data_IF_088441728328
#
_entry.id   IF_088441728328
#
_cell.length_a   1.000
_cell.length_b   1.000
_cell.length_c   1.000
_cell.angle_alpha   90.00
_cell.angle_beta   90.00
_cell.angle_gamma   90.00
#
_symmetry.space_group_name_H-M   'P 1'
#
loop_
_entity.id
_entity.type
_entity.pdbx_description
1 polymer ?
#
# COMPACT_ATOMS: atom_id res chain seq x y z
N UNK A 1 -9.93 50.85 -5.35
CA UNK A 1 -8.24 50.80 -4.82
C UNK A 1 -8.54 49.19 -4.80
N UNK A 2 -7.29 48.48 -5.90
CA UNK A 2 -7.75 47.04 -6.28
C UNK A 2 -6.23 46.87 -5.88
N UNK A 3 -6.18 46.28 -4.63
CA UNK A 3 -5.06 45.55 -4.40
C UNK A 3 -4.90 44.23 -5.43
N UNK A 4 -4.32 44.03 -6.67
CA UNK A 4 -3.91 43.05 -7.32
C UNK A 4 -2.88 42.14 -6.44
N UNK A 5 -2.84 41.81 -5.61
CA UNK A 5 -1.94 40.80 -4.86
C UNK A 5 -0.88 39.98 -5.65
N UNK A 6 0.18 40.70 -6.15
CA UNK A 6 1.05 40.13 -7.03
C UNK A 6 1.45 38.90 -6.54
N UNK A 7 0.63 37.80 -7.11
CA UNK A 7 1.18 36.43 -6.84
C UNK A 7 2.73 36.19 -6.66
N UNK A 8 3.29 36.28 -5.54
CA UNK A 8 4.98 35.81 -5.38
C UNK A 8 4.69 34.31 -6.14
N UNK A 9 5.04 34.37 -7.56
CA UNK A 9 4.97 32.61 -7.94
C UNK A 9 6.12 31.70 -6.85
N UNK A 10 7.50 31.98 -6.73
CA UNK A 10 8.32 31.54 -5.13
C UNK A 10 7.21 31.09 -4.68
N UNK A 11 6.34 31.77 -3.68
CA UNK A 11 5.14 31.51 -2.73
C UNK A 11 4.52 30.14 -2.92
N UNK A 12 4.19 30.58 -4.05
CA UNK A 12 2.90 29.21 -4.78
C UNK A 12 3.67 27.69 -4.95
N UNK A 13 5.24 28.21 -5.37
CA UNK A 13 6.02 27.09 -5.61
C UNK A 13 6.37 26.26 -4.60
N UNK A 14 6.61 27.19 -3.58
CA UNK A 14 7.01 26.29 -2.09
C UNK A 14 5.64 25.99 -1.63
N UNK A 15 4.31 26.28 -1.70
CA UNK A 15 3.26 25.77 -0.91
C UNK A 15 3.24 24.56 -2.06
N UNK A 16 2.77 24.35 -3.03
CA UNK A 16 2.72 23.17 -4.07
C UNK A 16 3.58 22.41 -4.01
N UNK A 17 4.83 22.29 -3.78
CA UNK A 17 5.61 21.54 -3.30
C UNK A 17 5.51 20.72 -2.02
N UNK A 18 5.11 21.59 -0.92
CA UNK A 18 5.38 21.02 1.05
C UNK A 18 3.94 20.29 0.56
N UNK A 19 2.40 20.99 0.09
CA UNK A 19 1.25 20.19 -0.58
C UNK A 19 1.55 18.46 -0.96
N UNK A 20 2.75 18.64 -2.11
CA UNK A 20 3.10 17.26 -2.35
C UNK A 20 3.30 16.72 -1.57
N UNK A 21 4.76 17.24 -0.91
CA UNK A 21 5.98 16.35 0.30
C UNK A 21 4.33 15.70 1.19
N UNK A 22 3.58 16.91 1.69
CA UNK A 22 2.53 15.81 2.11
C UNK A 22 1.87 14.67 2.26
N UNK A 23 1.32 14.78 0.91
CA UNK A 23 0.58 13.43 0.10
C UNK A 23 1.63 12.71 -0.08
N UNK A 24 2.74 12.59 0.09
CA UNK A 24 3.60 11.44 -0.04
C UNK A 24 3.90 11.20 1.39
N UNK A 25 4.05 12.06 2.61
CA UNK A 25 3.98 11.36 3.78
C UNK A 25 3.01 10.87 3.61
N UNK A 26 1.77 11.16 3.96
CA UNK A 26 0.57 10.44 4.11
C UNK A 26 -0.10 9.22 3.36
N UNK A 27 0.35 9.21 2.08
CA UNK A 27 -0.05 8.15 1.55
C UNK A 27 1.69 6.66 2.01
N UNK A 28 2.54 7.29 2.19
CA UNK A 28 3.47 5.89 2.77
C UNK A 28 2.99 5.91 4.57
N UNK A 29 2.30 6.60 5.20
CA UNK A 29 1.64 6.23 6.53
C UNK A 29 0.70 5.21 6.53
N UNK A 30 -0.28 6.01 5.45
CA UNK A 30 -1.36 4.82 5.39
C UNK A 30 -1.35 3.51 4.86
N UNK A 31 0.19 3.17 3.99
CA UNK A 31 0.44 1.76 3.65
C UNK A 31 0.90 1.24 4.93
N UNK A 32 1.55 1.93 5.96
CA UNK A 32 1.95 1.25 6.94
C UNK A 32 1.14 0.64 7.89
N UNK A 33 0.09 1.46 8.44
CA UNK A 33 -1.13 1.92 9.15
C UNK A 33 -2.16 0.57 8.60
N UNK A 34 -2.66 0.59 6.59
CA UNK A 34 -2.83 -0.79 6.60
C UNK A 34 -2.87 -2.17 6.62
N UNK A 35 -1.31 -2.38 6.37
CA UNK A 35 -0.65 -3.69 6.74
C UNK A 35 -0.73 -3.64 8.33
N UNK A 36 -0.32 -2.88 9.14
CA UNK A 36 -0.51 -3.21 10.89
C UNK A 36 -2.32 -3.88 10.56
N UNK A 37 -3.21 -3.09 10.15
CA UNK A 37 -4.53 -3.87 10.48
C UNK A 37 -4.89 -5.26 10.04
N UNK A 38 -4.39 -5.21 8.87
CA UNK A 38 -4.64 -6.19 8.21
C UNK A 38 -3.61 -7.29 9.16
N UNK A 39 -2.86 -7.62 9.63
CA UNK A 39 -1.81 -8.52 10.10
C UNK A 39 -2.43 -8.90 11.81
N UNK A 40 -3.06 -7.79 12.10
CA UNK A 40 -3.75 -7.67 13.42
C UNK A 40 -5.51 -8.07 13.53
N UNK A 41 -5.79 -8.17 12.31
CA UNK A 41 -7.02 -8.76 11.88
C UNK A 41 -6.63 -9.91 11.88
N UNK A 42 -6.33 -10.39 10.97
CA UNK A 42 -5.90 -11.64 10.61
C UNK A 42 -5.19 -12.67 11.43
N UNK A 43 -4.34 -11.98 12.10
CA UNK A 43 -3.63 -12.59 13.42
C UNK A 43 -4.65 -13.24 14.03
N UNK A 44 -5.58 -11.57 14.41
CA UNK A 44 -6.56 -12.20 15.39
C UNK A 44 -7.97 -13.54 15.43
N UNK A 45 -7.93 -13.56 13.55
CA UNK A 45 -8.64 -14.59 13.12
C UNK A 45 -8.46 -15.86 13.24
N UNK A 46 -6.97 -16.09 13.14
CA UNK A 46 -5.84 -17.15 13.22
C UNK A 46 -6.24 -17.70 14.91
N UNK A 47 -5.63 -16.56 15.65
CA UNK A 47 -6.11 -17.06 17.05
C UNK A 47 -7.42 -17.36 17.43
N UNK A 48 -8.10 -16.96 16.59
CA UNK A 48 -9.64 -17.24 17.48
C UNK A 48 -9.79 -18.97 16.67
N UNK A 49 -9.63 -18.86 15.81
CA UNK A 49 -9.71 -20.76 14.75
C UNK A 49 -8.76 -21.74 15.81
N UNK A 50 -7.71 -20.91 16.22
CA UNK A 50 -6.82 -22.17 16.98
C UNK A 50 -7.09 -22.48 18.36
N UNK A 51 -8.13 -21.98 18.69
CA UNK A 51 -8.88 -22.47 19.87
C UNK A 51 -10.19 -23.15 19.77
N UNK A 52 -10.32 -23.73 18.38
CA UNK A 52 -11.79 -24.16 18.17
C UNK A 52 -11.35 -25.50 17.50
N UNK A 53 -12.08 -26.40 18.24
CA UNK A 53 -11.75 -28.13 17.95
C UNK A 53 -12.12 -28.10 15.64
N UNK A 54 -11.54 -28.66 14.80
CA UNK A 54 -12.05 -28.76 13.86
C UNK A 54 -13.08 -29.87 14.07
N UNK A 55 -14.39 -29.76 13.89
CA UNK A 55 -15.51 -30.81 13.69
C UNK A 55 -15.48 -31.07 12.11
N UNK A 56 -16.10 -32.42 11.77
CA UNK A 56 -16.58 -32.73 9.98
C UNK A 56 -17.84 -32.12 9.94
N UNK A 57 -18.53 -31.91 10.93
CA UNK A 57 -20.11 -31.68 10.62
C UNK A 57 -19.77 -30.58 9.12
N UNK A 58 -20.97 -30.58 8.68
CA UNK A 58 -20.81 -30.05 7.35
C UNK A 58 -20.74 -28.27 7.52
N UNK A 59 -22.11 -28.11 8.72
CA UNK A 59 -22.40 -26.42 8.53
C UNK A 59 -20.80 -25.71 8.99
N UNK A 60 -19.64 -26.48 9.88
CA UNK A 60 -18.71 -26.18 10.39
C UNK A 60 -17.70 -25.90 9.43
N UNK A 61 -17.77 -27.14 8.63
CA UNK A 61 -16.82 -26.88 7.06
C UNK A 61 -17.44 -25.82 6.25
N UNK A 62 -18.80 -25.80 6.24
CA UNK A 62 -19.23 -24.25 4.89
C UNK A 62 -18.80 -23.16 6.03
N UNK A 63 -19.18 -23.14 7.54
CA UNK A 63 -19.06 -21.77 7.94
C UNK A 63 -17.10 -21.46 7.25
N UNK A 64 -15.98 -23.01 7.99
CA UNK A 64 -14.65 -22.61 7.44
C UNK A 64 -14.25 -22.35 6.17
N UNK A 65 -15.47 -22.59 5.24
CA UNK A 65 -15.76 -22.13 3.76
C UNK A 65 -15.40 -20.48 3.65
N UNK A 66 -16.82 -20.05 4.02
CA UNK A 66 -17.28 -18.88 4.27
C UNK A 66 -15.99 -17.92 4.95
N UNK A 67 -15.36 -17.89 5.94
CA UNK A 67 -14.46 -17.30 7.03
C UNK A 67 -13.45 -17.03 5.30
N UNK A 68 -12.46 -18.48 4.94
CA UNK A 68 -11.40 -18.43 4.32
C UNK A 68 -11.56 -17.87 2.99
N UNK A 69 -12.83 -17.93 2.41
CA UNK A 69 -13.68 -16.91 1.44
C UNK A 69 -13.20 -15.63 1.71
N UNK A 70 -13.65 -15.02 2.87
CA UNK A 70 -13.37 -13.73 3.03
C UNK A 70 -12.11 -13.24 3.14
N UNK A 71 -11.46 -14.38 3.97
CA UNK A 71 -9.91 -13.60 4.45
C UNK A 71 -9.14 -13.66 2.97
N UNK A 72 -9.55 -14.68 2.38
CA UNK A 72 -8.46 -14.45 1.01
C UNK A 72 -9.00 -13.21 0.17
N UNK A 73 -9.79 -13.14 0.06
CA UNK A 73 -10.64 -11.39 -0.21
C UNK A 73 -10.18 -10.45 -0.15
N UNK A 74 -10.48 -10.34 1.45
CA UNK A 74 -9.68 -9.66 2.15
C UNK A 74 -8.11 -9.31 1.78
N UNK A 75 -7.27 -10.28 1.89
CA UNK A 75 -6.29 -10.01 1.10
C UNK A 75 -5.66 -9.53 0.15
N UNK A 76 -6.27 -9.87 -0.80
CA UNK A 76 -6.15 -9.38 -2.16
C UNK A 76 -6.60 -7.82 -1.98
N UNK A 77 -7.93 -7.65 -1.72
CA UNK A 77 -8.00 -5.74 -1.41
C UNK A 77 -6.90 -5.20 -0.85
N UNK A 78 -6.26 -5.29 0.46
CA UNK A 78 -5.33 -5.16 1.44
C UNK A 78 -3.91 -4.80 0.26
N UNK A 79 -3.59 -6.29 -0.55
CA UNK A 79 -2.62 -6.00 -1.97
C UNK A 79 -2.91 -5.06 -2.64
N UNK A 80 -4.16 -5.12 -2.99
CA UNK A 80 -4.27 -3.83 -4.08
C UNK A 80 -3.78 -2.26 -3.39
N UNK A 81 -4.93 -2.21 -2.50
CA UNK A 81 -4.11 -0.84 -2.05
C UNK A 81 -2.68 -0.61 -1.57
N UNK A 82 -2.04 -1.68 -0.81
CA UNK A 82 -0.34 -1.45 -1.19
C UNK A 82 0.26 -0.55 -2.26
N UNK A 83 0.04 -1.55 -3.51
CA UNK A 83 0.51 -1.22 -4.41
C UNK A 83 -0.08 -0.03 -5.18
N UNK A 84 -1.71 0.72 -4.81
CA UNK A 84 -1.99 2.09 -5.60
C UNK A 84 -1.47 2.76 -4.45
N UNK A 85 -1.38 3.15 -2.97
CA UNK A 85 -0.50 3.79 -2.40
C UNK A 85 0.83 4.23 -3.13
N UNK A 86 1.47 2.33 -3.22
CA UNK A 86 2.79 2.91 -3.70
C UNK A 86 3.13 3.73 -4.75
N UNK A 87 1.86 3.43 -5.74
CA UNK A 87 1.87 4.41 -6.81
C UNK A 87 1.72 5.93 -6.88
N UNK A 88 0.55 6.30 -5.98
CA UNK A 88 0.61 7.35 -5.32
C UNK A 88 1.60 8.01 -5.09
N UNK A 89 2.41 7.26 -4.18
CA UNK A 89 3.97 7.87 -3.50
C UNK A 89 4.86 8.48 -4.50
N UNK A 90 4.77 7.37 -5.72
CA UNK A 90 5.69 7.46 -6.93
C UNK A 90 5.17 8.84 -7.83
N UNK A 91 4.00 9.01 -7.69
CA UNK A 91 3.23 9.87 -8.67
C UNK A 91 3.84 11.52 -7.79
N UNK A 92 3.25 11.33 -6.52
CA UNK A 92 4.43 12.57 -5.53
C UNK A 92 5.55 13.13 -5.80
N UNK A 93 6.52 12.06 -6.04
CA UNK A 93 7.78 12.08 -6.11
C UNK A 93 8.08 12.82 -7.42
N UNK A 94 7.41 12.40 -8.76
CA UNK A 94 7.11 12.95 -10.07
C UNK A 94 7.34 14.43 -10.42
N UNK A 95 5.78 14.31 -8.98
CA UNK A 95 5.42 15.69 -9.38
C UNK A 95 6.67 16.50 -8.41
N UNK A 96 6.85 16.43 -7.58
CA UNK A 96 8.21 17.30 -7.00
C UNK A 96 9.25 17.23 -7.85
N UNK A 97 9.56 16.57 -8.65
CA UNK A 97 10.60 16.40 -9.50
C UNK A 97 10.89 17.62 -10.17
N UNK A 98 9.17 17.94 -10.91
CA UNK A 98 8.91 18.28 -11.97
C UNK A 98 9.37 19.80 -11.38
N UNK A 99 9.16 20.42 -10.25
CA UNK A 99 9.08 21.44 -9.20
C UNK A 99 10.78 21.62 -9.65
N UNK A 100 11.03 20.69 -8.85
CA UNK A 100 12.95 20.98 -8.99
C UNK A 100 13.57 20.83 -10.43
N UNK A 101 13.41 20.42 -11.28
CA UNK A 101 13.68 20.31 -12.78
C UNK A 101 13.23 21.73 -13.64
N UNK A 102 12.20 22.37 -12.77
CA UNK A 102 12.35 23.84 -13.25
C UNK A 102 13.14 25.02 -12.71
N UNK A 103 13.32 24.79 -11.70
CA UNK A 103 14.38 25.22 -10.72
C UNK A 103 15.77 25.24 -11.37
N UNK A 104 15.96 24.32 -11.42
CA UNK A 104 17.47 23.74 -12.05
C UNK A 104 17.75 24.40 -13.70
N UNK A 105 16.54 24.67 -14.29
CA UNK A 105 16.34 25.03 -15.30
C UNK A 105 16.84 26.81 -15.23
N UNK A 106 16.33 27.53 -13.98
CA UNK A 106 16.41 28.94 -13.35
C UNK A 106 17.86 28.86 -12.87
N UNK A 107 18.38 28.08 -12.16
CA UNK A 107 19.31 28.26 -11.98
C UNK A 107 20.35 27.03 -11.80
N UNK A 108 21.43 26.92 -12.63
CA UNK A 108 21.79 25.87 -13.14
C UNK A 108 22.94 25.01 -11.92
N UNK A 109 23.44 26.01 -10.73
CA UNK A 109 23.88 25.44 -9.65
C UNK A 109 23.11 24.57 -8.84
N UNK A 110 21.79 24.80 -8.62
CA UNK A 110 20.55 24.06 -7.98
C UNK A 110 21.03 21.99 -7.76
N UNK A 111 21.48 21.93 -9.71
CA UNK A 111 21.73 20.74 -10.21
C UNK A 111 22.83 19.85 -9.32
N UNK A 112 23.77 20.58 -8.63
CA UNK A 112 24.99 19.94 -7.25
C UNK A 112 23.69 19.55 -6.06
N UNK A 113 22.62 20.48 -5.98
CA UNK A 113 22.12 20.54 -4.38
C UNK A 113 21.07 19.06 -4.17
N UNK A 114 20.12 18.75 -5.80
CA UNK A 114 19.41 18.30 -5.57
C UNK A 114 19.65 16.76 -5.78
N UNK A 115 19.17 15.69 -5.00
CA UNK A 115 19.77 14.58 -4.63
C UNK A 115 19.07 14.09 -6.45
N UNK A 116 17.68 13.81 -6.46
CA UNK A 116 16.54 13.22 -7.06
C UNK A 116 15.91 14.30 -8.46
N UNK A 117 15.88 13.78 -9.33
CA UNK A 117 15.43 14.90 -10.98
C UNK A 117 14.51 13.75 -11.29
N UNK A 118 13.50 14.20 -12.41
CA UNK A 118 12.49 13.20 -13.46
C UNK A 118 13.97 12.60 -14.11
N UNK A 119 14.67 12.32 -13.77
CA UNK A 119 15.67 11.43 -15.47
C UNK A 119 16.83 10.33 -14.02
N UNK A 120 17.03 11.08 -12.46
CA UNK A 120 17.44 9.91 -11.51
C UNK A 120 16.39 9.67 -10.71
N UNK A 121 15.39 9.96 -10.95
CA UNK A 121 14.28 9.23 -9.74
C UNK A 121 14.58 7.72 -9.41
N UNK A 122 14.57 7.61 -8.06
CA UNK A 122 14.27 6.11 -7.75
C UNK A 122 13.55 5.58 -8.51
N UNK A 123 13.76 3.86 -9.05
CA UNK A 123 13.09 2.81 -9.83
C UNK A 123 11.76 2.73 -8.65
N UNK A 124 11.12 2.48 -9.40
CA UNK A 124 9.44 2.44 -9.25
C UNK A 124 9.10 1.23 -8.39
N UNK A 125 10.28 0.03 -8.67
CA UNK A 125 10.21 -1.30 -8.23
C UNK A 125 11.39 -2.09 -7.56
N UNK A 126 11.54 -1.89 -6.30
CA UNK A 126 12.88 -2.08 -5.49
C UNK A 126 12.10 -3.61 -4.48
N UNK A 127 12.77 -4.62 -5.28
CA UNK A 127 12.52 -5.93 -4.52
C UNK A 127 13.15 -5.75 -2.65
N UNK A 128 14.52 -5.36 -2.33
CA UNK A 128 14.61 -5.06 -1.43
C UNK A 128 14.20 -3.99 -0.45
N UNK A 129 13.02 -3.74 -0.92
CA UNK A 129 12.52 -2.15 -0.18
C UNK A 129 11.63 -2.79 1.53
N UNK A 130 11.23 -1.91 1.75
CA UNK A 130 10.18 -2.14 3.11
C UNK A 130 8.85 -2.61 2.37
N UNK A 131 8.54 -1.84 1.41
CA UNK A 131 7.38 -1.76 0.50
C UNK A 131 7.20 -3.22 0.16
N UNK A 132 7.99 -3.31 -0.42
CA UNK A 132 7.96 -4.85 -0.73
C UNK A 132 7.65 -6.37 0.05
N UNK A 133 8.27 -5.89 1.05
CA UNK A 133 8.36 -7.04 2.29
C UNK A 133 7.05 -6.62 2.93
N UNK A 134 6.10 -5.72 3.02
CA UNK A 134 5.15 -5.91 3.29
C UNK A 134 4.40 -6.31 2.56
N UNK A 135 4.13 -5.96 1.37
CA UNK A 135 3.22 -6.74 0.30
C UNK A 135 3.70 -8.10 0.14
N UNK A 136 4.54 -8.82 0.06
CA UNK A 136 4.59 -9.95 0.18
C UNK A 136 4.53 -10.82 1.38
N UNK A 137 4.44 -9.98 2.31
CA UNK A 137 3.81 -10.67 3.77
C UNK A 137 2.04 -10.82 3.61
N UNK A 138 1.80 -10.05 3.39
CA UNK A 138 0.20 -9.71 2.60
C UNK A 138 0.10 -10.78 1.65
N UNK A 139 0.75 -10.81 0.82
CA UNK A 139 0.41 -12.20 -0.19
C UNK A 139 0.68 -13.50 0.32
N UNK A 140 1.78 -13.71 0.88
CA UNK A 140 2.05 -14.75 1.28
C UNK A 140 1.00 -15.39 2.64
N UNK A 141 0.28 -14.60 3.92
CA UNK A 141 -0.69 -14.81 4.04
C UNK A 141 -2.00 -14.59 3.16
N UNK A 142 -2.01 -14.24 2.31
CA UNK A 142 -3.62 -14.73 1.61
C UNK A 142 -3.35 -16.02 0.51
N UNK A 143 -1.88 -16.55 0.27
CA UNK A 143 -2.40 -17.37 -0.45
C UNK A 143 -2.26 -18.79 0.83
N UNK A 144 -1.92 -18.59 2.30
CA UNK A 144 -2.21 -19.59 3.07
C UNK A 144 -3.40 -19.93 3.19
N UNK A 145 -4.03 -18.56 3.08
CA UNK A 145 -5.96 -18.66 3.24
C UNK A 145 -6.69 -19.10 2.27
N UNK A 146 -6.41 -18.85 0.98
CA UNK A 146 -6.80 -19.87 0.14
C UNK A 146 -6.27 -21.06 -0.18
N UNK A 147 -5.45 -21.46 0.12
CA UNK A 147 -4.84 -23.25 0.50
C UNK A 147 -6.32 -23.78 1.35
N UNK A 148 -6.56 -22.89 2.71
CA UNK A 148 -7.08 -23.40 3.27
C UNK A 148 -8.65 -23.51 3.05
N UNK A 149 -9.10 -22.50 2.56
CA UNK A 149 -10.50 -21.93 1.24
C UNK A 149 -10.39 -23.51 0.65
N UNK A 150 -9.68 -23.96 -0.21
CA UNK A 150 -9.66 -24.94 -0.79
C UNK A 150 -9.57 -26.22 -0.48
N UNK A 151 -9.13 -26.68 0.65
CA UNK A 151 -8.85 -27.70 1.41
C UNK A 151 -10.08 -28.11 2.15
N UNK A 152 -10.98 -27.12 3.03
CA UNK A 152 -12.66 -26.81 3.72
C UNK A 152 -13.40 -26.88 2.52
N UNK A 153 -13.33 -26.25 1.32
CA UNK A 153 -14.14 -26.78 -0.38
C UNK A 153 -14.17 -28.35 -0.56
N UNK A 154 -13.01 -28.53 -0.27
CA UNK A 154 -12.96 -29.76 -0.79
C UNK A 154 -13.44 -31.05 0.01
N UNK A 155 -13.30 -30.21 1.32
CA UNK A 155 -13.52 -31.61 2.39
C UNK A 155 -15.24 -31.65 2.27
N UNK A 156 -16.14 -30.07 1.79
CA UNK A 156 -17.15 -30.26 2.03
C UNK A 156 -18.06 -30.61 1.06
N UNK A 157 -17.23 -30.67 -0.13
CA UNK A 157 -18.27 -31.48 -1.57
C UNK A 157 -17.64 -32.46 -1.80
N UNK A 158 -16.42 -33.33 -1.56
CA UNK A 158 -16.89 -34.75 -1.55
C UNK A 158 -16.63 -35.67 -0.20
N UNK A 159 -16.85 -35.50 1.14
CA UNK A 159 -17.56 -35.59 2.22
C UNK A 159 -16.51 -37.07 2.11
N UNK A 160 -15.41 -37.35 2.58
CA UNK A 160 -14.14 -38.37 3.12
C UNK A 160 -15.25 -38.73 4.56
#
# INVERSE_FOLDING_TARGET
MSEKKNLNVSEIVVAEYEYIAQTAFQAQEDRARVTTFYLVSVGSLVGAIYKTTPSTEIATLWAFVALFLFLTYFGLLTLYQLIRLRLAWFESIRAMNQIKDFLIKENKELKKIFRWTNKNSPETFKRNSVAYFLALQVATLGAVTFGALSFYLGLALFKF
#
